data_IF_119728772214
#
_entry.id   IF_119728772214
#
_cell.length_a   1.000
_cell.length_b   1.000
_cell.length_c   1.000
_cell.angle_alpha   90.00
_cell.angle_beta   90.00
_cell.angle_gamma   90.00
#
_symmetry.space_group_name_H-M   'P 1'
#
loop_
_entity.id
_entity.type
_entity.pdbx_description
1 polymer ?
#
# COMPACT_ATOMS: atom_id res chain seq x y z
N UNK A 1 -9.17 -10.00 23.38
CA UNK A 1 -9.27 -11.37 22.82
C UNK A 1 -7.85 -11.50 21.98
N UNK A 2 -7.04 -12.25 22.11
CA UNK A 2 -5.99 -12.75 20.99
C UNK A 2 -6.15 -12.61 20.17
N UNK A 3 -6.17 -12.17 19.24
CA UNK A 3 -6.12 -12.98 17.37
C UNK A 3 -5.20 -13.66 16.53
N UNK A 4 -5.09 -15.00 16.32
CA UNK A 4 -4.11 -16.08 15.58
C UNK A 4 -4.06 -15.31 14.22
N UNK A 5 -2.60 -14.01 14.60
CA UNK A 5 -2.31 -14.04 13.24
C UNK A 5 -1.00 -14.61 12.43
N UNK A 6 -0.84 -16.02 13.15
CA UNK A 6 0.03 -16.95 12.22
C UNK A 6 -0.17 -16.89 10.85
N UNK A 7 -1.44 -16.92 10.19
CA UNK A 7 -1.96 -17.32 9.35
C UNK A 7 -1.28 -16.08 8.10
N UNK A 8 -0.76 -15.09 8.82
CA UNK A 8 -0.54 -14.19 7.79
C UNK A 8 1.04 -14.32 7.62
N UNK A 9 1.76 -14.93 8.62
CA UNK A 9 2.92 -15.30 8.59
C UNK A 9 3.45 -16.28 7.65
N UNK A 10 2.79 -17.24 7.41
CA UNK A 10 3.11 -18.80 7.53
C UNK A 10 2.25 -18.76 5.53
N UNK A 11 3.01 -19.14 4.62
CA UNK A 11 2.94 -19.01 3.34
C UNK A 11 3.49 -20.40 2.91
N UNK A 12 2.67 -20.91 1.74
CA UNK A 12 2.68 -22.22 1.07
C UNK A 12 3.13 -22.46 0.09
N UNK A 13 3.35 -21.60 -0.82
CA UNK A 13 3.77 -20.84 -2.28
C UNK A 13 4.92 -20.30 -2.11
N UNK A 14 5.87 -20.81 -3.26
CA UNK A 14 7.24 -20.07 -3.58
C UNK A 14 6.63 -18.76 -4.13
N UNK A 15 8.10 -18.09 -4.56
CA UNK A 15 8.40 -16.93 -5.27
C UNK A 15 7.61 -17.36 -6.67
N UNK A 16 6.68 -16.29 -7.14
CA UNK A 16 6.14 -16.63 -8.46
C UNK A 16 4.89 -17.44 -8.63
N UNK A 17 4.12 -17.97 -7.51
CA UNK A 17 3.56 -18.78 -7.19
C UNK A 17 2.41 -17.96 -6.29
N UNK A 18 0.73 -17.76 -6.50
CA UNK A 18 0.12 -17.13 -5.32
C UNK A 18 -0.52 -18.51 -4.99
N UNK A 19 -0.99 -18.47 -3.86
CA UNK A 19 -1.91 -19.17 -3.20
C UNK A 19 -3.62 -18.67 -3.63
N UNK A 20 -4.32 -19.28 -3.97
CA UNK A 20 -5.73 -19.09 -4.11
C UNK A 20 -6.33 -18.02 -3.72
N UNK A 21 -6.00 -18.19 -2.09
CA UNK A 21 -6.57 -16.77 -0.98
C UNK A 21 -5.61 -17.04 -0.03
N UNK A 22 -5.69 -15.67 0.86
CA UNK A 22 -4.81 -14.73 1.25
C UNK A 22 -5.47 -14.62 2.87
N UNK A 23 -4.76 -14.40 3.68
CA UNK A 23 -5.69 -13.81 5.21
C UNK A 23 -5.41 -11.74 4.72
N UNK A 24 -6.34 -10.91 5.20
CA UNK A 24 -5.79 -10.13 4.81
C UNK A 24 -7.34 -9.16 6.19
N UNK A 25 -6.75 -8.28 6.69
CA UNK A 25 -7.89 -7.24 7.76
C UNK A 25 -8.37 -6.36 6.61
N UNK A 26 -10.02 -6.41 6.69
CA UNK A 26 -10.60 -6.30 5.81
C UNK A 26 -11.76 -5.41 6.26
N UNK A 27 -12.04 -4.25 5.75
CA UNK A 27 -13.32 -3.37 5.99
C UNK A 27 -14.61 -3.67 5.05
N UNK A 28 -15.35 -3.33 5.42
CA UNK A 28 -17.07 -3.77 4.83
C UNK A 28 -17.54 -2.35 4.97
N UNK A 29 -18.33 -1.89 4.05
CA UNK A 29 -19.36 -0.96 4.03
C UNK A 29 -20.30 -0.95 5.66
N UNK A 30 -21.09 -2.20 5.63
CA UNK A 30 -21.35 -2.73 6.61
C UNK A 30 -21.45 -2.41 8.00
N UNK A 31 -19.96 -2.43 8.01
CA UNK A 31 -19.28 -2.36 9.69
C UNK A 31 -18.10 -1.07 9.98
N UNK A 32 -18.51 0.18 9.02
CA UNK A 32 -17.80 1.57 9.43
C UNK A 32 -18.11 1.44 11.06
N UNK A 33 -16.81 2.25 11.20
CA UNK A 33 -17.25 1.94 13.17
C UNK A 33 -15.51 2.44 13.09
N UNK A 34 -15.42 1.96 14.49
CA UNK A 34 -13.97 2.08 15.32
C UNK A 34 -13.13 0.89 14.65
N UNK A 35 -11.70 1.15 14.39
CA UNK A 35 -10.85 0.33 13.74
C UNK A 35 -10.94 -1.29 14.20
N UNK A 36 -10.94 -1.21 15.67
CA UNK A 36 -10.96 -2.28 16.39
C UNK A 36 -11.88 -3.29 16.18
N UNK A 37 -13.50 -2.65 15.72
CA UNK A 37 -14.55 -3.16 14.94
C UNK A 37 -14.84 -3.83 13.50
N UNK A 38 -14.45 -2.48 13.04
CA UNK A 38 -14.54 -2.20 11.82
C UNK A 38 -13.11 -3.32 10.44
N UNK A 39 -12.31 -3.55 11.04
CA UNK A 39 -11.40 -3.92 10.50
C UNK A 39 -11.16 -5.36 11.23
N UNK A 40 -11.49 -6.30 10.25
CA UNK A 40 -12.20 -7.93 10.84
C UNK A 40 -10.73 -8.68 9.56
N UNK A 41 -10.04 -9.75 10.33
CA UNK A 41 -9.85 -10.93 9.99
C UNK A 41 -9.99 -11.71 8.98
N UNK A 42 -9.68 -11.91 7.88
CA UNK A 42 -10.71 -12.30 6.54
C UNK A 42 -9.82 -12.78 5.69
N UNK A 43 -10.15 -14.50 5.08
CA UNK A 43 -9.44 -15.00 4.31
C UNK A 43 -10.29 -14.49 3.01
N UNK A 44 -9.37 -13.94 1.90
CA UNK A 44 -10.18 -12.99 0.74
C UNK A 44 -8.96 -13.86 -1.17
N UNK A 45 -9.82 -13.65 -1.98
CA UNK A 45 -8.92 -13.95 -3.10
C UNK A 45 -7.97 -12.97 -3.01
N UNK A 46 -6.41 -13.69 -3.23
CA UNK A 46 -5.65 -13.42 -3.93
C UNK A 46 -5.58 -12.74 -5.11
N UNK A 47 -4.98 -11.23 -4.73
CA UNK A 47 -4.83 -10.70 -6.42
C UNK A 47 -3.99 -11.06 -7.38
N UNK A 48 -4.46 -11.12 -8.73
CA UNK A 48 -3.27 -11.65 -9.74
C UNK A 48 -3.15 -9.87 -10.06
N UNK A 49 -1.72 -9.79 -10.34
CA UNK A 49 -0.84 -9.23 -11.36
C UNK A 49 -1.64 -8.37 -12.19
N UNK A 50 -2.35 -7.22 -12.71
CA UNK A 50 -2.20 -6.97 -14.11
C UNK A 50 -0.97 -6.22 -14.83
N UNK A 51 -1.10 -5.61 -15.93
CA UNK A 51 -0.03 -5.35 -16.59
C UNK A 51 0.79 -4.34 -15.89
N UNK A 52 1.76 -3.93 -15.67
CA UNK A 52 2.89 -2.57 -14.81
C UNK A 52 2.38 -2.75 -13.10
N UNK A 53 1.76 -4.11 -13.03
CA UNK A 53 1.36 -4.57 -11.59
C UNK A 53 2.43 -5.43 -10.98
N UNK A 54 2.54 -5.50 -9.44
CA UNK A 54 3.37 -6.32 -8.65
C UNK A 54 2.50 -6.68 -7.64
N UNK A 55 3.16 -8.05 -7.11
CA UNK A 55 2.43 -8.47 -6.01
C UNK A 55 3.50 -8.23 -5.29
N UNK A 56 3.21 -8.19 -4.01
CA UNK A 56 4.28 -8.17 -2.72
C UNK A 56 3.55 -9.05 -1.95
N UNK A 57 4.52 -9.59 -1.49
CA UNK A 57 4.51 -10.41 0.26
C UNK A 57 4.75 -9.16 1.03
N UNK A 58 4.08 -9.02 1.92
CA UNK A 58 3.74 -7.72 2.78
C UNK A 58 4.76 -8.99 4.00
N UNK A 59 6.06 -8.06 4.60
CA UNK A 59 6.84 -8.28 5.28
C UNK A 59 6.55 -7.55 6.31
N UNK A 60 6.07 -6.34 6.54
CA UNK A 60 5.93 -5.08 7.51
C UNK A 60 4.93 -4.14 6.86
N UNK A 61 3.65 -3.86 7.42
CA UNK A 61 3.25 -2.97 7.22
C UNK A 61 3.04 -1.81 8.11
N UNK A 62 3.20 -0.37 7.68
CA UNK A 62 3.09 0.98 8.81
C UNK A 62 1.64 1.05 8.57
N UNK A 63 1.08 1.56 10.17
CA UNK A 63 -0.36 2.05 10.73
C UNK A 63 0.25 3.67 10.06
N UNK A 64 -0.88 4.11 9.31
CA UNK A 64 -1.29 5.71 9.47
C UNK A 64 -3.16 6.15 9.97
N UNK A 65 -2.98 6.83 10.00
CA UNK A 65 -4.15 7.76 10.43
C UNK A 65 -5.20 7.56 9.21
N UNK A 66 -4.72 7.54 7.69
CA UNK A 66 -5.56 7.21 6.94
C UNK A 66 -6.62 5.81 6.86
N UNK A 67 -6.10 5.18 7.52
CA UNK A 67 -6.59 3.50 8.01
C UNK A 67 -7.60 3.93 9.09
N UNK A 68 -7.61 4.62 10.16
CA UNK A 68 -8.40 4.79 10.97
C UNK A 68 -9.59 5.45 10.26
N UNK A 69 -9.04 6.61 9.31
CA UNK A 69 -11.00 6.94 8.71
C UNK A 69 -11.43 6.04 7.63
N UNK A 70 -10.44 5.09 7.01
CA UNK A 70 -11.05 4.10 6.37
C UNK A 70 -12.04 3.21 7.33
N UNK A 71 -11.29 2.76 8.31
CA UNK A 71 -12.34 1.99 9.05
C UNK A 71 -13.71 2.71 9.30
N UNK A 72 -13.51 4.27 9.67
CA UNK A 72 -15.02 4.90 9.89
C UNK A 72 -15.81 4.95 8.76
N UNK A 73 -15.37 5.39 7.56
CA UNK A 73 -15.69 5.51 6.59
C UNK A 73 -15.93 7.35 6.27
N UNK A 74 -14.97 7.77 7.55
CA UNK A 74 -14.87 9.36 7.42
C UNK A 74 -13.35 9.96 6.29
N UNK A 75 -13.33 10.81 5.96
CA UNK A 75 -14.65 12.35 5.62
C UNK A 75 -15.71 11.65 4.78
N UNK A 76 -15.36 10.72 3.89
CA UNK A 76 -15.79 10.01 2.66
C UNK A 76 -15.69 8.60 2.70
N UNK A 77 -16.77 8.06 2.59
CA UNK A 77 -16.80 6.04 2.08
C UNK A 77 -15.50 5.89 1.28
N UNK A 78 -14.58 5.07 1.49
CA UNK A 78 -13.60 4.37 1.04
C UNK A 78 -14.45 3.86 -0.47
N UNK A 79 -15.37 3.42 -0.02
CA UNK A 79 -16.23 2.34 -1.55
C UNK A 79 -16.28 3.19 -2.47
N UNK A 80 -16.35 4.83 -2.22
CA UNK A 80 -16.52 5.75 -3.19
C UNK A 80 -15.75 5.57 -4.44
N UNK A 81 -14.47 5.50 -3.89
CA UNK A 81 -13.48 5.43 -5.13
C UNK A 81 -13.44 3.86 -5.73
N UNK A 82 -13.36 3.62 -7.11
CA UNK A 82 -13.45 2.22 -7.58
C UNK A 82 -13.11 1.55 -7.16
N UNK A 83 -12.79 0.62 -8.09
CA UNK A 83 -12.21 -0.71 -8.28
C UNK A 83 -12.07 -1.45 -6.68
N UNK A 84 -13.12 -2.02 -6.57
CA UNK A 84 -13.22 -2.59 -5.05
C UNK A 84 -13.90 -3.98 -5.76
N UNK A 85 -13.47 -5.01 -5.26
CA UNK A 85 -13.76 -6.62 -5.44
C UNK A 85 -15.23 -6.78 -5.54
N UNK A 86 -15.83 -7.39 -6.81
CA UNK A 86 -17.28 -7.96 -6.46
C UNK A 86 -17.79 -8.52 -5.51
N UNK A 87 -17.28 -9.07 -3.81
CA UNK A 87 -17.48 -9.01 -2.99
C UNK A 87 -17.29 -8.23 -1.47
N UNK A 88 -17.03 -6.91 -2.39
CA UNK A 88 -17.58 -5.46 -1.42
C UNK A 88 -16.28 -6.04 -0.49
N UNK A 89 -15.31 -5.55 -0.37
CA UNK A 89 -14.33 -5.65 0.82
C UNK A 89 -13.18 -4.57 -0.08
N UNK A 90 -12.94 -4.25 1.17
CA UNK A 90 -11.65 -2.89 1.26
C UNK A 90 -10.02 -3.55 2.15
N UNK A 91 -9.23 -3.58 1.62
CA UNK A 91 -8.00 -3.56 2.10
C UNK A 91 -7.16 -2.29 2.24
N UNK A 92 -6.99 -2.00 3.57
CA UNK A 92 -6.22 -0.98 3.88
C UNK A 92 -5.17 -0.99 4.13
N UNK A 93 -4.02 0.26 4.41
CA UNK A 93 -2.76 -0.06 4.40
C UNK A 93 -1.60 0.19 3.30
N UNK A 94 -1.15 1.61 3.81
CA UNK A 94 -0.45 2.36 2.71
C UNK A 94 0.88 2.54 2.74
N UNK A 95 1.55 1.82 4.19
CA UNK A 95 3.03 1.65 4.29
C UNK A 95 3.21 0.25 4.49
N UNK A 96 4.39 -0.17 2.99
CA UNK A 96 4.65 -1.36 3.09
C UNK A 96 6.37 -1.73 2.99
N UNK A 97 6.93 -2.62 3.41
CA UNK A 97 8.11 -2.98 3.20
C UNK A 97 7.90 -4.63 2.64
N UNK A 98 8.36 -5.20 1.71
CA UNK A 98 8.32 -6.41 1.30
C UNK A 98 8.88 -7.47 0.22
N UNK A 99 8.52 -8.37 -0.08
CA UNK A 99 9.18 -9.19 -0.99
C UNK A 99 8.22 -9.29 -2.13
N UNK A 100 9.18 -8.41 -3.63
CA UNK A 100 8.24 -8.89 -4.65
C UNK A 100 8.30 -10.62 -5.04
N UNK A 101 6.94 -10.92 -4.98
CA UNK A 101 6.11 -12.37 -5.47
C UNK A 101 5.97 -12.40 -6.64
N UNK A 102 5.41 -11.59 -6.98
CA UNK A 102 4.74 -11.90 -8.80
C UNK A 102 5.23 -11.00 -9.70
N UNK A 103 5.27 -10.41 -10.84
CA UNK A 103 4.98 -9.67 -11.76
C UNK A 103 4.06 -9.56 -12.80
N UNK A 104 3.70 -8.84 -13.14
CA UNK A 104 3.04 -8.51 -14.19
C UNK A 104 3.59 -8.32 -15.63
N UNK A 105 2.46 -8.11 -16.74
CA UNK A 105 3.20 -7.48 -18.00
C UNK A 105 3.66 -6.70 -18.38
N UNK A 106 4.40 -6.25 -18.92
CA UNK A 106 5.38 -5.49 -19.07
C UNK A 106 6.35 -4.47 -17.89
N UNK A 107 6.39 -5.59 -16.72
CA UNK A 107 7.22 -4.83 -15.37
C UNK A 107 8.81 -5.96 -16.00
N UNK A 108 9.88 -4.99 -15.87
CA UNK A 108 11.30 -5.22 -16.18
C UNK A 108 12.25 -5.01 -15.06
N UNK A 109 11.88 -4.02 -14.41
CA UNK A 109 12.50 -3.28 -13.31
C UNK A 109 13.05 -4.24 -12.15
N UNK A 110 11.89 -4.93 -11.58
CA UNK A 110 11.48 -5.98 -10.84
C UNK A 110 11.15 -6.79 -10.96
N UNK A 111 11.27 -8.10 -10.00
CA UNK A 111 11.57 -9.91 -10.02
C UNK A 111 11.34 -10.09 -9.19
N UNK A 112 10.96 -11.39 -8.70
CA UNK A 112 10.51 -12.40 -7.40
C UNK A 112 11.80 -12.35 -6.61
N UNK A 113 12.04 -12.02 -5.25
CA UNK A 113 12.45 -12.02 -4.63
C UNK A 113 13.10 -10.90 -4.49
N UNK A 114 12.91 -9.99 -4.95
CA UNK A 114 13.67 -8.63 -4.86
C UNK A 114 12.69 -7.55 -3.90
N UNK A 115 13.88 -7.02 -2.81
CA UNK A 115 13.51 -6.19 -1.54
C UNK A 115 13.13 -5.18 -1.92
N UNK A 116 12.21 -4.57 -1.25
CA UNK A 116 11.12 -3.32 -1.48
C UNK A 116 10.41 -2.41 -0.31
N UNK A 117 10.79 -1.29 -0.45
CA UNK A 117 9.69 -0.59 -0.21
C UNK A 117 8.66 0.39 -0.94
N UNK A 118 7.53 0.22 -0.30
CA UNK A 118 6.04 0.66 -1.14
C UNK A 118 5.93 2.53 -1.22
N UNK A 119 5.86 3.12 -1.87
CA UNK A 119 5.52 4.82 -2.19
C UNK A 119 3.84 4.54 -2.41
N UNK A 120 3.05 5.33 -1.53
CA UNK A 120 1.63 5.10 -1.60
C UNK A 120 1.08 5.98 -2.48
N UNK A 121 2.07 6.82 -3.14
CA UNK A 121 1.49 7.81 -4.55
C UNK A 121 0.87 6.64 -5.32
N UNK A 122 0.14 6.44 -5.81
CA UNK A 122 -0.37 5.69 -7.10
C UNK A 122 -1.25 6.40 -8.60
N UNK A 123 -1.26 6.13 -9.36
CA UNK A 123 -1.53 7.03 -10.62
C UNK A 123 -1.16 6.26 -12.03
N UNK A 124 -1.94 6.60 -13.14
CA UNK A 124 -2.26 5.73 -14.80
C UNK A 124 -0.90 6.34 -14.92
N UNK A 125 -0.50 5.22 -15.85
CA UNK A 125 0.97 5.26 -16.63
C UNK A 125 0.80 5.87 -17.62
N UNK A 126 -0.50 6.33 -18.21
CA UNK A 126 -1.14 6.97 -19.24
C UNK A 126 -0.91 8.67 -19.08
N UNK A 127 -1.12 9.08 -17.80
CA UNK A 127 -0.99 10.33 -17.15
C UNK A 127 0.79 10.82 -17.60
N UNK A 128 0.82 11.78 -18.26
CA UNK A 128 2.47 12.59 -18.70
C UNK A 128 2.96 12.87 -17.31
N UNK A 129 2.59 13.40 -16.34
CA UNK A 129 2.77 13.57 -14.97
C UNK A 129 4.06 12.55 -14.65
N UNK A 130 3.46 11.58 -14.50
CA UNK A 130 3.87 10.08 -14.25
C UNK A 130 5.23 10.29 -15.05
N UNK A 131 5.64 10.38 -15.88
CA UNK A 131 6.98 10.49 -16.81
C UNK A 131 7.41 11.68 -16.94
N UNK A 132 7.93 12.21 -15.87
CA UNK A 132 9.13 13.25 -15.37
C UNK A 132 8.62 14.75 -15.08
N UNK A 133 7.13 14.87 -15.29
CA UNK A 133 6.46 15.81 -14.40
C UNK A 133 6.45 15.37 -12.89
N UNK A 134 5.59 16.00 -12.54
CA UNK A 134 5.13 15.51 -10.47
C UNK A 134 3.82 14.77 -10.61
N UNK A 135 4.01 13.50 -10.22
CA UNK A 135 3.06 12.57 -10.25
C UNK A 135 1.86 12.61 -9.35
N UNK A 136 2.13 13.58 -8.51
CA UNK A 136 1.40 14.22 -7.22
C UNK A 136 0.25 15.02 -8.40
N UNK A 137 0.44 15.58 -9.04
CA UNK A 137 -0.53 16.65 -10.11
C UNK A 137 -1.18 15.39 -10.90
N UNK A 138 -1.14 14.32 -11.40
CA UNK A 138 -1.56 13.64 -12.07
C UNK A 138 -3.02 14.03 -11.75
N UNK A 139 -3.83 13.41 -12.59
CA UNK A 139 -5.03 13.37 -12.82
C UNK A 139 -5.74 12.65 -11.88
N UNK A 140 -5.77 10.98 -11.91
CA UNK A 140 -5.77 9.68 -11.48
C UNK A 140 -4.82 9.44 -10.76
N UNK A 141 -4.25 10.38 -9.68
CA UNK A 141 -3.81 10.17 -8.70
C UNK A 141 -4.59 10.05 -7.38
N UNK A 142 -4.07 8.99 -6.86
CA UNK A 142 -4.77 8.26 -5.49
C UNK A 142 -3.56 7.88 -4.27
N UNK A 143 -4.01 7.36 -3.12
CA UNK A 143 -3.13 7.06 -2.27
C UNK A 143 -3.52 5.52 -2.40
N UNK A 144 -2.19 4.76 -2.40
CA UNK A 144 -2.83 3.37 -2.48
C UNK A 144 -2.95 2.78 -0.95
N UNK A 145 -3.94 1.54 -0.73
CA UNK A 145 -4.48 1.38 0.76
C UNK A 145 -5.51 2.46 1.16
N UNK A 146 -5.51 3.21 0.37
CA UNK A 146 -6.67 4.18 1.22
C UNK A 146 -8.32 4.34 0.09
N UNK A 147 -7.13 5.55 -0.98
CA UNK A 147 -8.32 5.86 -2.05
C UNK A 147 -8.33 4.36 -3.13
N UNK A 148 -7.72 3.50 -2.48
CA UNK A 148 -7.30 2.22 -3.70
C UNK A 148 -7.53 0.32 -2.65
N UNK A 149 -8.18 -0.11 -3.00
CA UNK A 149 -8.10 -1.40 -2.57
C UNK A 149 -6.89 -2.14 -2.53
N UNK A 150 -6.49 -3.44 -2.09
CA UNK A 150 -5.65 -4.28 -2.31
C UNK A 150 -3.99 -3.84 -1.37
N UNK A 151 -4.67 -2.70 -0.58
CA UNK A 151 -3.30 -2.55 0.69
C UNK A 151 -2.51 -3.36 1.21
N UNK A 152 -1.67 -2.50 2.35
CA UNK A 152 -0.81 -3.64 3.35
C UNK A 152 -1.28 -4.71 4.32
N UNK A 153 -2.08 -4.36 4.73
CA UNK A 153 -3.29 -5.13 5.61
C UNK A 153 -3.36 -6.62 5.05
N UNK A 154 -2.25 -7.06 4.58
CA UNK A 154 -2.70 -8.44 3.91
C UNK A 154 -1.74 -9.12 3.68
N UNK A 155 -1.35 -10.51 3.62
CA UNK A 155 -0.33 -11.26 3.71
C UNK A 155 0.37 -11.28 2.31
N UNK A 156 -0.48 -10.50 1.18
CA UNK A 156 0.01 -9.86 -0.10
C UNK A 156 -0.98 -8.64 -0.24
N UNK A 157 -0.30 -7.50 -1.27
CA UNK A 157 -0.36 -6.79 -1.40
C UNK A 157 -0.19 -6.33 -3.00
N UNK A 158 -0.91 -5.93 -3.72
CA UNK A 158 -1.14 -5.47 -5.23
C UNK A 158 -0.64 -3.83 -5.76
N UNK A 159 0.53 -3.42 -5.66
CA UNK A 159 0.87 -2.05 -6.27
C UNK A 159 1.47 -2.03 -7.65
N UNK A 160 1.65 -0.64 -8.20
CA UNK A 160 2.10 -0.67 -9.75
C UNK A 160 3.51 -0.45 -9.49
N UNK A 161 4.17 -1.16 -10.40
CA UNK A 161 5.66 -1.13 -10.38
C UNK A 161 6.40 -0.10 -9.93
N UNK A 162 6.07 0.79 -10.46
CA UNK A 162 6.71 2.32 -10.18
C UNK A 162 6.91 3.00 -8.84
N UNK A 163 5.81 2.20 -7.85
CA UNK A 163 5.46 2.48 -6.74
C UNK A 163 6.71 1.87 -5.69
N UNK A 164 7.21 1.27 -6.34
CA UNK A 164 8.02 0.48 -5.83
C UNK A 164 9.67 1.26 -5.87
N UNK A 165 10.28 1.15 -4.56
CA UNK A 165 11.84 1.64 -4.00
C UNK A 165 12.58 0.20 -4.05
N UNK A 166 14.61 0.13 -3.88
CA UNK A 166 14.67 -0.84 -3.36
C UNK A 166 14.68 -0.23 -1.43
N UNK A 167 14.32 -1.75 -0.74
CA UNK A 167 14.66 -1.76 0.62
C UNK A 167 16.30 -1.56 1.09
N UNK A 168 16.77 0.10 1.68
CA UNK A 168 17.75 -0.18 2.09
C UNK A 168 18.33 -1.33 3.12
N UNK A 169 19.35 -1.81 2.78
CA UNK A 169 20.35 -2.66 3.40
C UNK A 169 20.17 -2.38 4.61
N UNK A 170 20.45 -1.55 5.58
CA UNK A 170 20.58 -0.95 6.53
C UNK A 170 19.51 -1.21 7.58
N UNK A 171 18.17 -1.11 7.09
CA UNK A 171 16.95 -0.85 7.67
C UNK A 171 16.43 -2.47 8.17
N UNK A 172 15.59 -3.12 9.02
CA UNK A 172 14.76 -3.52 9.29
C UNK A 172 13.39 -3.75 8.47
N UNK A 173 12.01 -4.58 8.64
CA UNK A 173 11.21 -4.67 7.87
C UNK A 173 10.61 -3.63 8.02
N UNK A 174 10.36 -3.39 9.49
CA UNK A 174 9.88 -2.91 10.42
C UNK A 174 10.34 -1.13 9.79
N UNK A 175 11.44 -1.32 10.41
CA UNK A 175 11.99 0.09 10.05
C UNK A 175 11.75 1.31 8.62
N UNK A 176 11.50 -0.44 7.77
CA UNK A 176 11.77 0.33 6.21
C UNK A 176 10.01 0.13 5.85
N UNK A 177 8.82 -0.16 6.62
CA UNK A 177 7.80 -0.03 6.34
C UNK A 177 7.30 1.42 6.97
N UNK A 178 7.80 2.29 8.00
CA UNK A 178 7.89 3.33 8.53
C UNK A 178 7.18 4.63 7.94
N UNK A 179 8.40 4.61 6.57
CA UNK A 179 8.40 5.85 6.19
C UNK A 179 8.19 6.24 4.99
N UNK A 180 7.08 5.36 4.44
CA UNK A 180 6.54 5.66 2.43
C UNK A 180 5.87 6.23 2.46
N UNK A 181 4.55 6.57 3.55
CA UNK A 181 3.77 7.46 3.57
C UNK A 181 4.35 9.10 4.13
N UNK A 182 4.43 8.76 5.35
CA UNK A 182 4.55 10.23 6.01
C UNK A 182 6.09 11.07 6.08
N UNK A 183 7.31 10.77 5.90
CA UNK A 183 8.64 10.67 5.76
C UNK A 183 8.31 11.78 4.21
N UNK A 184 7.59 10.90 3.24
CA UNK A 184 7.69 10.91 1.68
C UNK A 184 7.11 12.44 1.60
N UNK A 185 5.71 12.24 2.00
CA UNK A 185 5.15 13.95 2.38
C UNK A 185 5.65 14.66 3.05
N UNK A 186 6.53 14.58 4.49
CA UNK A 186 7.37 15.47 5.01
C UNK A 186 8.17 15.82 4.13
N UNK A 187 8.58 15.33 3.25
CA UNK A 187 10.12 15.37 2.42
C UNK A 187 9.43 16.38 1.35
N UNK A 188 8.48 15.91 1.15
CA UNK A 188 7.56 16.51 -0.12
C UNK A 188 7.72 18.16 0.05
N UNK A 189 6.77 18.29 1.27
CA UNK A 189 6.30 19.38 1.94
C UNK A 189 6.96 20.28 1.86
N UNK A 190 8.37 20.27 2.87
CA UNK A 190 9.51 20.94 3.21
C UNK A 190 10.90 21.40 2.15
N UNK A 191 11.09 20.13 1.58
CA UNK A 191 12.43 20.23 0.33
C UNK A 191 11.77 20.51 -0.51
N UNK A 192 10.97 20.20 -1.23
CA UNK A 192 10.23 20.51 -2.99
C UNK A 192 9.32 21.53 -2.55
N UNK A 193 8.13 21.57 -1.90
CA UNK A 193 7.41 23.17 -1.80
C UNK A 193 7.74 24.27 -1.12
N UNK A 194 7.96 24.03 -0.22
CA UNK A 194 8.18 25.33 1.49
C UNK A 194 10.27 25.66 0.70
N UNK A 195 10.64 24.28 0.26
CA UNK A 195 12.11 25.03 -0.15
C UNK A 195 13.01 25.52 1.39
N UNK A 196 12.65 24.36 2.37
CA UNK A 196 13.42 25.37 3.20
C UNK A 196 14.77 25.02 3.48
N UNK A 197 15.38 26.18 4.20
CA UNK A 197 16.95 26.38 4.48
C UNK A 197 17.55 25.75 6.04
N UNK A 198 18.65 25.84 5.87
CA UNK A 198 19.39 25.64 7.28
C UNK A 198 19.20 27.06 8.28
N UNK A 199 18.50 26.74 9.36
CA UNK A 199 18.06 28.12 10.05
C UNK A 199 16.70 28.53 10.18
N UNK A 200 15.90 27.81 9.11
CA UNK A 200 14.59 28.18 9.05
C UNK A 200 14.21 27.95 10.15
N UNK A 201 13.15 28.50 10.44
CA UNK A 201 11.98 28.21 11.73
C UNK A 201 10.90 27.64 11.40
N UNK A 202 10.69 26.40 11.46
CA UNK A 202 9.19 25.82 11.01
C UNK A 202 8.06 25.52 12.18
N UNK A 203 6.88 25.96 11.90
CA UNK A 203 5.90 25.48 13.16
C UNK A 203 5.05 24.39 12.34
N UNK A 204 4.92 23.43 13.47
CA UNK A 204 4.19 22.00 13.15
C UNK A 204 2.80 21.97 14.06
#
# INVERSE_FOLDING_TARGET
VSIDTSSLVNISTEPGTLPPTMPAWVIREDRFGEPVDSMQLEEVETPEPGAFEVIVRVMAAGVNFNNVWAGRGEPISIFRYGDHPETGHHIGGSDASGIVWKVGEGVTRWKPGDEIVVHCNQASYEDPEVHGLDPLAAPSQQIWGYETTWGSFAQFCKVQAQQLLPKPEALTWEEAASYGLTYFTAYRMLMDQAKIQAGDKVLI
#
